data_IF_927421188644
#
_entry.id   IF_927421188644
#
_cell.length_a   1.000
_cell.length_b   1.000
_cell.length_c   1.000
_cell.angle_alpha   90.00
_cell.angle_beta   90.00
_cell.angle_gamma   90.00
#
_symmetry.space_group_name_H-M   'P 1'
#
loop_
_entity.id
_entity.type
_entity.pdbx_description
1 polymer ?
#
# COMPACT_ATOMS: atom_id res chain seq x y z
N UNK A 1 -23.47 17.39 -11.69
CA UNK A 1 -23.35 15.88 -11.47
C UNK A 1 -21.72 15.99 -11.47
N UNK A 2 -20.87 16.26 -10.57
CA UNK A 2 -19.30 16.19 -11.47
C UNK A 2 -18.30 14.89 -11.07
N UNK A 3 -18.68 13.59 -10.53
CA UNK A 3 -18.32 12.85 -10.16
C UNK A 3 -18.22 11.65 -11.71
N UNK A 4 -18.21 12.42 -12.90
CA UNK A 4 -16.94 12.16 -13.45
C UNK A 4 -16.11 11.08 -12.95
N UNK A 5 -16.88 10.00 -13.75
CA UNK A 5 -15.98 8.81 -15.06
C UNK A 5 -14.64 8.64 -14.11
N UNK A 6 -13.71 9.11 -13.43
CA UNK A 6 -12.01 8.74 -13.22
C UNK A 6 -11.64 7.80 -12.10
N UNK A 7 -12.29 6.97 -11.79
CA UNK A 7 -12.39 5.95 -11.35
C UNK A 7 -12.10 4.49 -11.88
N UNK A 8 -13.19 4.43 -12.93
CA UNK A 8 -13.38 3.20 -13.55
C UNK A 8 -11.98 3.28 -14.62
N UNK A 9 -11.18 3.93 -14.89
CA UNK A 9 -10.36 3.28 -16.11
C UNK A 9 -8.80 3.59 -15.89
N UNK A 10 -8.31 2.89 -14.88
CA UNK A 10 -6.82 2.57 -15.19
C UNK A 10 -6.46 0.97 -15.25
N UNK A 11 -7.83 0.13 -15.28
CA UNK A 11 -7.84 -1.31 -14.99
C UNK A 11 -7.87 -2.18 -16.23
N UNK A 12 -7.04 -1.44 -17.33
CA UNK A 12 -7.51 -2.03 -18.51
C UNK A 12 -6.69 -2.32 -19.49
N UNK A 13 -4.63 -2.32 -18.99
CA UNK A 13 -3.60 -2.75 -19.26
C UNK A 13 -2.72 -3.13 -18.13
N UNK A 14 -2.21 -4.79 -18.54
CA UNK A 14 -0.60 -4.80 -17.89
C UNK A 14 -0.08 -4.47 -17.02
N UNK A 15 -0.97 -3.60 -15.95
CA UNK A 15 0.36 -3.04 -15.23
C UNK A 15 0.57 -4.36 -13.71
N UNK A 16 1.44 -4.65 -13.69
CA UNK A 16 1.40 -5.64 -12.77
C UNK A 16 1.97 -4.90 -11.15
N UNK A 17 1.75 -3.63 -11.26
CA UNK A 17 2.48 -2.60 -10.35
C UNK A 17 1.01 -1.49 -10.15
N UNK A 18 1.01 -0.87 -8.88
CA UNK A 18 0.22 -0.04 -9.21
C UNK A 18 0.81 0.77 -7.93
N UNK A 19 0.67 2.13 -7.89
CA UNK A 19 1.49 3.05 -6.98
C UNK A 19 0.66 3.93 -6.48
N UNK A 20 -0.09 3.58 -5.72
CA UNK A 20 -1.47 4.73 -4.87
C UNK A 20 -0.91 4.93 -4.15
N UNK A 21 -1.18 6.72 -3.85
CA UNK A 21 -1.11 7.87 -2.87
C UNK A 21 -2.32 7.98 -2.41
N UNK A 22 -2.57 8.15 -1.39
CA UNK A 22 -3.74 8.25 -0.56
C UNK A 22 -3.30 9.90 0.68
N UNK A 23 -3.88 10.39 0.73
CA UNK A 23 -4.06 11.70 1.56
C UNK A 23 -4.77 11.82 2.29
N UNK A 24 -5.03 10.72 3.48
CA UNK A 24 -6.14 11.48 4.40
C UNK A 24 -6.17 12.71 5.35
N UNK A 25 -6.90 13.31 5.88
CA UNK A 25 -6.37 14.34 6.77
C UNK A 25 -6.06 13.92 8.10
N UNK A 26 -6.28 12.77 8.61
CA UNK A 26 -5.93 12.13 9.86
C UNK A 26 -4.82 11.63 9.78
N UNK A 27 -4.11 10.87 8.63
CA UNK A 27 -2.66 10.14 8.61
C UNK A 27 -1.98 10.52 7.84
N UNK A 28 -2.12 11.99 6.64
CA UNK A 28 -1.07 12.40 6.33
C UNK A 28 -0.78 11.52 4.71
N UNK A 29 -0.02 11.81 3.92
CA UNK A 29 0.44 11.30 2.81
C UNK A 29 0.99 9.56 3.38
N UNK A 30 0.23 9.16 2.39
CA UNK A 30 0.61 7.42 2.37
C UNK A 30 0.47 6.89 0.92
N UNK A 31 1.48 6.00 0.96
CA UNK A 31 2.01 5.82 -0.87
C UNK A 31 1.69 4.16 -0.65
N UNK A 32 1.20 3.50 -1.31
CA UNK A 32 0.54 1.78 -1.66
C UNK A 32 1.45 1.50 -3.00
N UNK A 33 2.22 0.51 -2.68
CA UNK A 33 2.36 -0.22 -3.71
C UNK A 33 2.38 -1.61 -3.89
N UNK A 34 1.19 -1.97 -4.83
CA UNK A 34 0.66 -3.29 -5.06
C UNK A 34 1.35 -4.03 -6.16
N UNK A 35 2.07 -5.00 -5.94
CA UNK A 35 2.62 -6.22 -7.01
C UNK A 35 1.99 -7.40 -7.68
N UNK A 36 1.32 -7.62 -8.48
CA UNK A 36 0.35 -8.58 -8.99
C UNK A 36 1.62 -9.68 -9.64
N UNK A 37 1.65 -10.78 -9.40
CA UNK A 37 2.91 -12.53 -10.14
C UNK A 37 2.06 -12.84 -10.24
N UNK A 38 1.20 -13.50 -11.33
CA UNK A 38 0.29 -14.06 -11.49
C UNK A 38 -0.94 -14.39 -10.72
N UNK A 39 -1.24 -15.22 -10.05
CA UNK A 39 -2.52 -15.11 -8.68
C UNK A 39 -2.27 -14.47 -7.60
N UNK A 40 -0.91 -14.50 -7.33
CA UNK A 40 -0.47 -13.83 -5.86
C UNK A 40 -0.11 -12.30 -6.27
N UNK A 41 -0.52 -11.75 -5.01
CA UNK A 41 -0.67 -9.96 -4.88
C UNK A 41 0.65 -10.07 -3.91
N UNK A 42 1.55 -9.03 -3.99
CA UNK A 42 2.21 -8.40 -2.61
C UNK A 42 2.17 -6.96 -2.92
N UNK A 43 1.54 -6.34 -1.23
CA UNK A 43 1.24 -5.33 -1.38
C UNK A 43 2.05 -4.61 0.29
N UNK A 44 2.65 -3.18 -0.44
CA UNK A 44 3.90 -2.82 0.50
C UNK A 44 3.11 -1.21 0.53
N UNK A 45 3.10 -1.16 1.77
CA UNK A 45 2.27 0.37 2.59
C UNK A 45 3.87 1.04 2.95
N UNK A 46 3.22 2.22 2.31
CA UNK A 46 4.39 3.48 3.05
C UNK A 46 3.71 4.89 3.86
N UNK A 47 4.15 4.49 5.27
CA UNK A 47 2.98 5.80 5.85
C UNK A 47 3.98 6.66 6.74
N UNK A 48 3.69 8.05 6.94
CA UNK A 48 4.81 8.94 7.16
C UNK A 48 4.84 8.91 8.53
N UNK A 49 3.63 8.01 8.73
CA UNK A 49 3.74 8.31 10.67
C UNK A 49 3.41 6.89 11.59
N UNK A 50 3.99 6.83 12.66
CA UNK A 50 3.45 5.72 13.35
C UNK A 50 2.06 5.11 13.41
N UNK A 51 1.26 6.00 13.66
CA UNK A 51 -0.31 5.32 14.05
C UNK A 51 -0.95 5.52 12.84
N UNK A 52 -0.81 5.69 11.62
CA UNK A 52 -1.13 5.08 10.34
C UNK A 52 -0.81 3.94 10.13
N UNK A 53 1.06 3.56 10.61
CA UNK A 53 1.13 1.87 10.18
C UNK A 53 -0.19 1.24 11.09
N UNK A 54 0.13 1.70 12.49
CA UNK A 54 -1.12 0.58 13.60
C UNK A 54 -2.06 0.71 12.94
N UNK A 55 -2.63 1.72 12.29
CA UNK A 55 -4.49 1.24 11.70
C UNK A 55 -4.31 0.31 10.60
N UNK A 56 -3.31 0.40 10.13
CA UNK A 56 -2.93 -0.45 8.36
C UNK A 56 -2.79 -1.65 8.80
N UNK A 57 -1.89 -1.70 9.84
CA UNK A 57 -1.59 -3.04 9.99
C UNK A 57 -2.81 -3.99 10.66
N UNK A 58 -3.72 -3.57 11.72
CA UNK A 58 -5.05 -4.14 12.25
C UNK A 58 -5.85 -3.79 11.06
N UNK A 59 -5.94 -3.33 9.84
CA UNK A 59 -7.13 -3.61 8.74
C UNK A 59 -6.32 -4.61 7.78
N UNK A 60 -5.30 -4.94 7.54
CA UNK A 60 -4.68 -5.78 6.86
C UNK A 60 -5.39 -6.75 6.40
N UNK A 61 -5.63 -7.53 7.70
CA UNK A 61 -6.56 -8.85 7.50
C UNK A 61 -7.72 -8.62 6.86
N UNK A 62 -8.45 -7.61 7.06
CA UNK A 62 -9.35 -7.32 6.48
C UNK A 62 -9.48 -7.47 4.42
N UNK A 63 -8.27 -6.07 4.78
CA UNK A 63 -7.83 -6.01 3.37
C UNK A 63 -7.58 -7.40 2.09
N UNK A 64 -6.98 -8.13 2.49
CA UNK A 64 -6.53 -9.21 2.07
C UNK A 64 -7.82 -9.92 1.84
N UNK A 65 -8.74 -10.21 2.65
CA UNK A 65 -10.01 -11.00 2.39
C UNK A 65 -10.68 -10.37 1.31
N UNK A 66 -10.80 -9.26 1.32
CA UNK A 66 -11.50 -8.13 0.43
C UNK A 66 -10.94 -8.04 -0.88
N UNK A 67 -9.45 -8.31 -1.15
CA UNK A 67 -8.54 -9.03 -1.96
C UNK A 67 -9.25 -10.40 -2.76
N UNK A 68 -8.83 -10.95 -1.54
CA UNK A 68 -9.25 -12.98 -2.03
C UNK A 68 -10.81 -12.57 -2.23
N UNK A 69 -11.64 -12.19 -1.62
CA UNK A 69 -12.74 -12.11 -2.74
C UNK A 69 -13.22 -11.81 -3.95
N UNK A 70 -12.13 -11.07 -4.18
CA UNK A 70 -11.77 -10.58 -5.39
C UNK A 70 -11.47 -11.80 -6.21
N UNK A 71 -10.48 -12.59 -6.25
CA UNK A 71 -9.92 -13.61 -6.79
C UNK A 71 -8.64 -13.29 -6.42
N UNK A 72 -8.26 -12.58 -6.54
CA UNK A 72 -6.65 -12.11 -5.71
C UNK A 72 -5.70 -12.20 -4.66
N UNK A 73 -4.96 -13.34 -4.55
CA UNK A 73 -4.39 -13.61 -3.23
C UNK A 73 -3.55 -13.22 -3.08
N UNK A 74 -3.74 -12.51 -1.45
CA UNK A 74 -2.39 -11.22 -1.17
C UNK A 74 -1.60 -12.61 -0.22
N UNK A 75 -0.82 -12.74 -1.06
CA UNK A 75 0.63 -13.66 -0.58
C UNK A 75 1.13 -12.82 0.63
N UNK A 76 1.25 -11.37 0.57
CA UNK A 76 2.42 -10.71 1.54
C UNK A 76 1.83 -9.57 1.62
N UNK A 77 1.70 -8.75 2.31
CA UNK A 77 1.29 -7.63 3.03
C UNK A 77 2.12 -6.85 3.81
N UNK A 78 3.12 -5.92 3.62
CA UNK A 78 3.96 -5.05 4.42
C UNK A 78 3.51 -3.59 4.71
N UNK A 79 3.34 -3.80 5.90
CA UNK A 79 3.64 -1.66 6.26
C UNK A 79 4.83 -0.93 6.91
N UNK A 80 5.79 -0.50 6.13
CA UNK A 80 6.45 0.62 6.39
C UNK A 80 6.29 1.93 6.64
N UNK A 81 6.99 2.13 8.00
CA UNK A 81 7.14 3.76 8.00
C UNK A 81 8.18 4.48 7.02
N UNK A 82 7.72 5.53 6.68
CA UNK A 82 8.62 6.02 5.89
C UNK A 82 10.00 7.13 7.00
N UNK A 83 10.71 6.41 7.99
CA UNK A 83 11.57 6.86 8.36
C UNK A 83 12.65 6.70 7.31
N UNK A 84 13.12 8.20 7.34
CA UNK A 84 14.51 8.74 6.24
C UNK A 84 15.22 7.72 6.69
N UNK A 85 15.52 7.12 6.20
CA UNK A 85 17.00 5.54 6.67
C UNK A 85 18.31 6.93 6.05
N UNK A 86 18.32 8.11 7.32
CA UNK A 86 19.19 8.72 7.39
C UNK A 86 20.37 7.70 8.02
N UNK A 87 21.29 7.11 7.65
CA UNK A 87 23.21 7.08 7.95
C UNK A 87 22.92 6.72 9.24
N UNK A 88 22.89 5.39 9.43
CA UNK A 88 24.03 5.17 10.74
C UNK A 88 25.27 4.62 9.98
N UNK A 89 26.14 5.08 9.15
CA UNK A 89 27.44 4.95 8.93
C UNK A 89 28.13 5.40 10.45
N UNK A 90 28.39 4.71 11.30
CA UNK A 90 29.31 5.35 12.46
C UNK A 90 29.67 3.93 13.63
N UNK A 91 31.11 3.20 12.71
CA UNK A 91 32.17 3.01 13.45
C UNK A 91 32.14 2.57 14.80
N UNK A 92 32.42 1.64 15.35
CA UNK A 92 33.02 1.54 16.78
C UNK A 92 33.84 -0.39 16.29
N UNK A 93 35.12 -0.82 16.47
CA UNK A 93 36.25 -0.44 16.85
C UNK A 93 37.20 -1.42 16.71
#
# INVERSE_FOLDING_TARGET
>A
DAVKDKVMMTINQKLQRFDITLDPPEFGNMQVRVNLQGEQASVNFIVQNQQAKDVLEQNMHKLRDMLSEQGVDVGDANVEQQNQQQNNDKQKS
#
